data_IF_275647852474
#
_entry.id   IF_275647852474
#
_cell.length_a   1.000
_cell.length_b   1.000
_cell.length_c   1.000
_cell.angle_alpha   90.00
_cell.angle_beta   90.00
_cell.angle_gamma   90.00
#
_symmetry.space_group_name_H-M   'P 1'
#
loop_
_entity.id
_entity.type
_entity.pdbx_description
1 polymer ?
#
# COMPACT_ATOMS: atom_id res chain seq x y z
N UNK A 1 -1.23 -7.98 18.25
CA UNK A 1 -1.30 -7.19 17.03
C UNK A 1 -2.57 -8.38 16.11
N UNK A 2 -4.08 -8.60 15.84
CA UNK A 2 -4.22 -9.45 15.08
C UNK A 2 -3.93 -8.98 13.69
N UNK A 3 -3.13 -9.77 12.75
CA UNK A 3 -2.62 -9.78 11.20
C UNK A 3 -1.28 -8.97 11.22
N UNK A 4 -0.68 -8.67 12.35
CA UNK A 4 0.65 -8.35 12.50
C UNK A 4 1.58 -8.49 11.38
N UNK A 5 1.50 -9.89 10.71
CA UNK A 5 2.01 -10.88 9.75
C UNK A 5 2.15 -9.91 8.52
N UNK A 6 0.77 -9.20 8.46
CA UNK A 6 0.28 -8.81 6.70
C UNK A 6 1.02 -7.33 6.46
N UNK A 7 1.79 -6.67 7.64
CA UNK A 7 2.29 -5.52 7.94
C UNK A 7 4.07 -5.65 7.94
N UNK A 8 4.59 -6.99 7.10
CA UNK A 8 6.14 -6.88 7.54
C UNK A 8 6.67 -7.18 5.92
N UNK A 9 5.69 -7.48 5.07
CA UNK A 9 5.76 -7.39 3.84
C UNK A 9 5.22 -6.77 2.56
N UNK A 10 5.86 -5.74 1.25
CA UNK A 10 5.11 -5.21 0.56
C UNK A 10 5.70 -5.56 -1.40
N UNK A 11 4.69 -5.29 -1.47
CA UNK A 11 5.24 -5.41 -3.37
C UNK A 11 5.79 -4.10 -3.24
N UNK A 12 6.70 -3.89 -4.44
CA UNK A 12 7.12 -2.26 -4.77
C UNK A 12 7.55 -2.32 -5.80
N UNK A 13 6.89 -1.40 -6.54
CA UNK A 13 7.68 -0.44 -7.96
C UNK A 13 8.01 0.62 -7.78
N UNK A 14 9.29 1.18 -8.20
CA UNK A 14 9.20 2.49 -8.42
C UNK A 14 8.95 3.39 -9.22
N UNK A 15 8.06 2.94 -10.25
CA UNK A 15 7.41 3.60 -11.34
C UNK A 15 5.89 3.60 -10.91
N UNK A 16 4.91 2.63 -11.18
CA UNK A 16 4.00 2.22 -10.56
C UNK A 16 3.56 0.89 -10.19
N UNK A 17 2.33 0.92 -9.74
CA UNK A 17 1.65 -1.04 -9.60
C UNK A 17 0.05 -0.43 -9.84
N UNK A 18 -0.32 -1.12 -11.01
CA UNK A 18 -1.86 -1.50 -11.07
C UNK A 18 -2.23 -3.16 -10.74
N UNK A 19 -3.47 -3.28 -10.36
CA UNK A 19 -4.26 -3.69 -10.09
C UNK A 19 -5.49 -3.89 -11.03
N UNK A 20 -5.99 -5.65 -11.11
CA UNK A 20 -6.99 -5.68 -11.72
C UNK A 20 -8.13 -6.33 -11.17
N UNK A 21 -9.21 -5.91 -11.08
CA UNK A 21 -10.66 -6.35 -10.25
C UNK A 21 -10.68 -7.07 -11.47
N UNK A 22 -10.85 -8.33 -11.66
CA UNK A 22 -11.14 -9.03 -12.64
C UNK A 22 -12.56 -10.14 -12.26
N UNK A 23 -13.27 -10.53 -13.24
CA UNK A 23 -14.74 -11.16 -12.40
C UNK A 23 -15.60 -10.49 -11.80
N UNK A 24 -15.13 -9.10 -11.63
CA UNK A 24 -15.81 -8.70 -10.43
C UNK A 24 -17.62 -8.48 -11.17
N UNK A 25 -18.77 -8.91 -10.00
CA UNK A 25 -19.85 -8.34 -11.06
C UNK A 25 -20.37 -7.06 -10.86
N UNK A 26 -21.41 -6.39 -11.73
CA UNK A 26 -22.26 -5.33 -11.12
C UNK A 26 -22.22 -5.18 -10.06
N UNK A 27 -22.09 -3.87 -9.32
CA UNK A 27 -22.32 -3.74 -8.05
C UNK A 27 -21.06 -2.62 -7.51
N UNK A 28 -21.35 -1.94 -6.00
CA UNK A 28 -20.64 -1.16 -5.09
C UNK A 28 -19.71 -1.95 -4.58
N UNK A 29 -18.38 -1.60 -4.83
CA UNK A 29 -17.17 -2.28 -3.73
C UNK A 29 -16.46 -1.24 -2.94
N UNK A 30 -16.59 -1.71 -1.82
CA UNK A 30 -15.88 -0.98 -0.68
C UNK A 30 -14.23 -1.53 -0.95
N UNK A 31 -12.95 -0.63 -1.40
CA UNK A 31 -12.05 -0.85 -1.62
C UNK A 31 -11.62 -0.46 -0.55
N UNK A 32 -10.46 -1.16 0.37
CA UNK A 32 -9.68 -1.16 1.59
C UNK A 32 -8.35 -0.87 1.53
N UNK A 33 -7.79 0.01 1.93
CA UNK A 33 -6.54 -0.04 1.02
C UNK A 33 -5.68 -0.65 2.70
N UNK A 34 -4.22 -1.01 2.99
CA UNK A 34 -3.46 -0.77 3.37
C UNK A 34 -2.21 -1.00 3.50
N UNK A 35 -1.85 0.04 4.24
CA UNK A 35 -0.34 1.20 4.36
C UNK A 35 0.66 0.70 5.31
N UNK A 36 1.67 0.85 5.50
CA UNK A 36 2.80 0.50 6.49
C UNK A 36 4.60 0.41 5.67
N UNK A 37 4.95 1.61 6.58
CA UNK A 37 6.04 2.06 6.01
C UNK A 37 7.26 0.72 7.00
N UNK A 38 7.75 -0.25 6.29
CA UNK A 38 8.61 -1.30 6.82
C UNK A 38 9.77 -1.12 6.47
N UNK A 39 10.74 -0.21 5.84
CA UNK A 39 12.06 0.10 5.47
C UNK A 39 12.90 0.97 6.50
N UNK A 40 11.85 2.31 6.31
CA UNK A 40 12.09 3.38 7.48
C UNK A 40 11.83 3.18 8.99
N UNK A 41 12.51 3.08 9.44
CA UNK A 41 13.02 3.06 11.13
C UNK A 41 12.92 4.00 11.34
N UNK A 42 11.72 4.58 12.40
CA UNK A 42 11.69 5.19 13.34
C UNK A 42 13.10 5.43 14.43
N UNK A 43 14.18 5.38 14.11
CA UNK A 43 15.39 5.31 15.10
C UNK A 43 15.56 6.46 15.78
N UNK A 44 15.64 7.00 17.11
CA UNK A 44 15.49 8.41 17.70
C UNK A 44 16.45 9.72 17.27
N UNK A 45 17.64 8.63 16.15
CA UNK A 45 18.44 9.39 15.37
C UNK A 45 18.11 10.20 14.56
N UNK A 46 17.16 10.34 13.91
CA UNK A 46 15.79 10.65 12.69
C UNK A 46 17.05 10.58 11.83
N UNK A 47 17.90 8.98 11.40
CA UNK A 47 18.35 8.69 10.53
C UNK A 47 18.11 8.55 9.25
N UNK A 48 16.74 7.62 9.44
CA UNK A 48 15.83 7.20 8.28
C UNK A 48 15.29 8.75 7.56
N UNK A 49 15.74 9.62 6.81
CA UNK A 49 15.28 10.40 5.55
C UNK A 49 14.14 10.23 4.38
N UNK A 50 13.50 8.62 4.93
CA UNK A 50 12.90 8.31 4.29
C UNK A 50 11.62 8.64 3.84
N UNK A 51 11.37 9.14 2.93
CA UNK A 51 9.87 9.76 2.23
C UNK A 51 9.44 9.19 1.38
N UNK A 52 8.48 8.74 1.21
CA UNK A 52 7.64 7.84 0.27
C UNK A 52 6.20 8.95 -0.53
N UNK A 53 6.18 8.86 -1.15
CA UNK A 53 4.82 9.86 -2.01
C UNK A 53 4.49 9.52 -3.19
N UNK A 54 3.09 8.86 -3.36
CA UNK A 54 2.46 8.55 -4.02
C UNK A 54 0.91 8.69 -4.03
N UNK A 55 0.33 8.90 -5.47
CA UNK A 55 -1.14 8.94 -5.69
C UNK A 55 -1.84 7.52 -5.52
N UNK A 56 -2.99 7.50 -5.21
CA UNK A 56 -3.86 6.31 -5.93
C UNK A 56 -4.66 6.76 -6.53
N UNK A 57 -4.94 5.90 -7.61
CA UNK A 57 -6.31 6.46 -8.43
C UNK A 57 -7.06 4.83 -8.56
N UNK A 58 -8.46 4.64 -8.31
CA UNK A 58 -9.50 3.86 -8.39
C UNK A 58 -9.90 4.25 -9.97
N UNK A 59 -9.74 3.57 -10.90
CA UNK A 59 -10.68 3.44 -12.01
C UNK A 59 -12.30 2.66 -11.93
N UNK A 60 -13.16 3.63 -12.03
CA UNK A 60 -14.73 2.48 -12.11
C UNK A 60 -14.90 2.46 -13.86
N UNK A 61 -14.90 1.37 -14.05
CA UNK A 61 -15.42 0.91 -15.47
C UNK A 61 -16.76 1.50 -15.80
#
# INVERSE_FOLDING_TARGET
MPNAELYTSARLSPLSLRYYGLCLQPGNYTVKLHFAEIVFTNDQTFASVGRRVFDVSIQVS
#
